data_IF_084306569124
#
_entry.id   IF_084306569124
#
_cell.length_a   1.000
_cell.length_b   1.000
_cell.length_c   1.000
_cell.angle_alpha   90.00
_cell.angle_beta   90.00
_cell.angle_gamma   90.00
#
_symmetry.space_group_name_H-M   'P 1'
#
loop_
_entity.id
_entity.type
_entity.pdbx_description
1 polymer ?
#
# COMPACT_ATOMS: atom_id res chain seq x y z
N UNK A 1 6.36 8.69 -40.83
CA UNK A 1 5.40 8.05 -41.04
C UNK A 1 4.98 6.62 -40.44
N UNK A 2 6.10 5.85 -40.44
CA UNK A 2 6.42 4.40 -40.29
C UNK A 2 6.96 4.24 -38.87
N UNK A 3 7.38 5.11 -37.97
CA UNK A 3 7.73 4.57 -36.72
C UNK A 3 6.70 4.58 -35.18
N UNK A 4 5.70 4.65 -35.51
CA UNK A 4 4.47 5.18 -34.58
C UNK A 4 3.45 3.99 -34.68
N UNK A 5 3.82 2.93 -35.17
CA UNK A 5 2.68 1.54 -35.35
C UNK A 5 3.11 0.49 -34.45
N UNK A 6 4.55 0.14 -34.16
CA UNK A 6 4.86 -1.12 -33.11
C UNK A 6 5.23 -0.23 -31.76
N UNK A 7 4.98 0.75 -30.93
CA UNK A 7 5.39 0.58 -29.72
C UNK A 7 3.79 0.96 -29.26
N UNK A 8 2.90 -0.29 -29.11
CA UNK A 8 1.72 -0.52 -28.51
C UNK A 8 2.48 -1.17 -27.12
N UNK A 9 2.46 -0.41 -26.00
CA UNK A 9 1.83 -0.74 -24.83
C UNK A 9 1.91 -2.29 -24.03
N UNK A 10 3.27 -2.88 -24.40
CA UNK A 10 3.40 -3.86 -23.34
C UNK A 10 3.95 -3.69 -22.17
N UNK A 11 3.48 -2.84 -21.28
CA UNK A 11 4.12 -2.80 -20.29
C UNK A 11 4.17 -3.89 -19.02
N UNK A 12 4.67 -4.10 -17.98
CA UNK A 12 5.10 -5.59 -17.40
C UNK A 12 3.92 -5.12 -16.03
N UNK A 13 3.21 -6.22 -15.71
CA UNK A 13 2.86 -5.79 -13.92
C UNK A 13 3.74 -6.32 -13.75
N UNK A 14 4.59 -5.37 -12.11
CA UNK A 14 5.74 -6.14 -11.15
C UNK A 14 4.60 -7.02 -10.26
N UNK A 15 5.50 -8.11 -9.71
CA UNK A 15 4.82 -9.02 -8.85
C UNK A 15 5.16 -8.94 -8.00
N UNK A 16 5.91 -7.52 -7.20
CA UNK A 16 5.66 -7.18 -5.82
C UNK A 16 4.34 -5.95 -5.72
N UNK A 17 4.12 -5.06 -6.80
CA UNK A 17 3.42 -4.05 -6.28
C UNK A 17 2.11 -3.76 -6.97
N UNK A 18 2.18 -5.12 -8.18
CA UNK A 18 1.36 -4.96 -9.14
C UNK A 18 0.99 -4.16 -9.88
N UNK A 19 2.13 -2.80 -9.92
CA UNK A 19 2.27 -1.53 -10.53
C UNK A 19 2.89 -2.06 -11.99
N UNK A 20 2.19 -0.84 -13.34
CA UNK A 20 2.51 -0.97 -14.73
C UNK A 20 4.07 -0.77 -14.78
N UNK A 21 4.79 -1.21 -15.44
CA UNK A 21 5.98 -0.63 -15.76
C UNK A 21 6.40 -0.85 -17.30
N UNK A 22 7.11 0.22 -17.83
CA UNK A 22 8.04 -0.23 -18.90
C UNK A 22 8.91 -0.99 -18.96
N UNK A 23 9.21 -1.67 -20.37
CA UNK A 23 10.37 -2.76 -19.84
C UNK A 23 11.55 -1.87 -19.56
N UNK A 24 11.89 -0.51 -20.38
CA UNK A 24 12.99 -0.16 -20.00
C UNK A 24 13.09 0.54 -18.72
N UNK A 25 12.16 0.04 -17.73
CA UNK A 25 12.08 0.65 -16.26
C UNK A 25 12.00 -0.68 -14.94
N UNK A 26 12.09 -1.64 -15.80
CA UNK A 26 11.27 -2.75 -14.90
C UNK A 26 12.91 -2.84 -13.86
N UNK A 27 14.01 -3.25 -14.47
CA UNK A 27 15.14 -3.89 -13.48
C UNK A 27 15.00 -2.52 -12.21
N UNK A 28 15.24 -1.16 -12.77
CA UNK A 28 15.18 -0.35 -11.70
C UNK A 28 14.14 -0.21 -10.53
N UNK A 29 13.02 -0.50 -10.86
CA UNK A 29 11.60 -1.01 -10.62
C UNK A 29 11.68 -1.62 -9.38
N UNK A 30 12.24 -2.94 -10.31
CA UNK A 30 12.53 -4.13 -8.93
C UNK A 30 12.82 -4.00 -7.72
N UNK A 31 14.42 -3.41 -8.02
CA UNK A 31 15.36 -2.70 -7.18
C UNK A 31 14.65 -2.28 -6.47
N UNK A 32 14.04 -0.81 -6.69
CA UNK A 32 13.21 -0.22 -6.03
C UNK A 32 12.01 -1.24 -5.11
N UNK A 33 11.09 -2.14 -5.92
CA UNK A 33 10.34 -2.82 -4.75
C UNK A 33 10.72 -3.35 -3.97
N UNK A 34 11.45 -4.83 -4.43
CA UNK A 34 12.33 -5.33 -3.29
C UNK A 34 12.90 -4.93 -2.59
N UNK A 35 13.76 -3.82 -2.74
CA UNK A 35 14.92 -3.20 -1.83
C UNK A 35 14.08 -2.42 -0.55
N UNK A 36 12.38 -2.01 -0.72
CA UNK A 36 11.48 -1.54 -0.10
C UNK A 36 10.97 -1.92 0.93
N UNK A 37 11.47 -1.42 2.20
CA UNK A 37 11.46 -1.89 3.83
C UNK A 37 9.86 -2.29 3.73
N UNK A 38 9.46 -3.32 4.04
CA UNK A 38 8.38 -3.84 4.73
C UNK A 38 7.51 -2.70 5.66
N UNK A 39 6.51 -2.13 5.42
CA UNK A 39 6.06 -1.24 6.47
C UNK A 39 5.62 -2.34 7.41
N UNK A 40 5.90 -2.07 8.77
CA UNK A 40 5.69 -1.98 10.31
C UNK A 40 4.40 -1.24 10.97
N UNK A 41 3.80 -1.95 11.49
CA UNK A 41 2.82 -0.98 12.33
C UNK A 41 3.03 -1.51 13.63
N UNK A 42 2.42 -0.87 14.55
CA UNK A 42 2.31 -0.97 16.32
C UNK A 42 0.89 -1.66 16.26
N UNK A 43 0.93 -2.81 16.75
CA UNK A 43 -0.62 -3.68 17.16
C UNK A 43 -0.97 -3.11 18.93
N UNK A 44 -2.14 -2.71 18.62
CA UNK A 44 -2.36 -2.15 19.81
C UNK A 44 -4.41 -2.21 20.09
N UNK A 45 -4.69 -2.16 21.39
CA UNK A 45 -6.25 -2.27 21.73
C UNK A 45 -6.54 -0.89 22.06
N UNK A 46 -7.48 -0.18 21.26
CA UNK A 46 -8.03 1.09 21.34
C UNK A 46 -8.50 1.13 22.83
N UNK A 47 -8.56 2.15 23.74
CA UNK A 47 -8.83 2.30 24.97
C UNK A 47 -10.24 3.30 24.76
N UNK A 48 -10.66 4.47 23.81
CA UNK A 48 -11.83 4.84 23.61
C UNK A 48 -11.65 5.22 22.36
N UNK A 49 -13.32 5.42 21.32
CA UNK A 49 -13.42 5.26 20.30
C UNK A 49 -12.34 6.83 19.73
N UNK A 50 -11.67 6.31 18.23
CA UNK A 50 -11.32 7.32 17.69
C UNK A 50 -11.48 7.51 16.19
N UNK A 51 -12.27 8.02 15.58
CA UNK A 51 -13.05 8.59 14.28
C UNK A 51 -13.21 7.04 13.73
N UNK A 52 -12.79 7.18 12.41
CA UNK A 52 -13.27 6.30 11.45
C UNK A 52 -12.30 5.36 10.65
N UNK A 53 -12.22 4.11 10.33
CA UNK A 53 -11.17 3.48 9.66
C UNK A 53 -11.46 3.89 8.04
N UNK A 54 -10.90 4.71 7.33
CA UNK A 54 -10.96 5.13 6.04
C UNK A 54 -10.98 3.71 5.26
N UNK A 55 -10.68 3.02 5.95
CA UNK A 55 -10.40 1.12 4.76
C UNK A 55 -12.08 0.82 4.81
N UNK A 56 -12.56 0.43 5.69
CA UNK A 56 -13.58 -0.03 6.20
C UNK A 56 -15.16 1.06 6.26
N UNK A 57 -14.43 1.95 6.40
CA UNK A 57 -15.52 3.10 6.65
C UNK A 57 -16.30 2.89 7.98
N UNK A 58 -16.04 1.68 9.05
CA UNK A 58 -16.46 1.92 10.21
C UNK A 58 -15.70 2.83 11.31
N UNK A 59 -16.90 2.65 12.70
CA UNK A 59 -15.73 3.37 13.56
C UNK A 59 -15.12 2.29 14.20
N UNK A 60 -14.06 2.91 14.82
CA UNK A 60 -12.67 2.76 15.48
C UNK A 60 -13.26 3.05 17.00
N UNK A 61 -13.94 1.61 17.44
CA UNK A 61 -14.70 1.48 18.93
C UNK A 61 -13.27 1.30 20.00
N UNK A 62 -13.67 1.58 21.17
CA UNK A 62 -13.19 0.92 21.96
C UNK A 62 -13.17 -0.19 22.70
N UNK A 63 -12.11 -1.04 22.78
CA UNK A 63 -11.77 -2.54 22.72
C UNK A 63 -11.48 -3.25 20.94
N UNK A 64 -11.53 -2.63 20.37
CA UNK A 64 -10.72 -2.75 18.63
C UNK A 64 -9.33 -3.04 18.74
N UNK A 65 -8.50 -3.91 17.94
CA UNK A 65 -7.67 -4.18 17.84
C UNK A 65 -7.02 -3.36 16.36
N UNK A 66 -6.63 -2.49 16.63
CA UNK A 66 -5.72 -1.78 15.94
C UNK A 66 -4.37 -1.74 15.12
N UNK A 67 -4.23 -1.24 14.52
CA UNK A 67 -2.50 -1.18 13.93
C UNK A 67 -2.47 0.10 13.66
N UNK A 68 -1.15 0.55 13.86
CA UNK A 68 -0.80 2.20 14.21
C UNK A 68 0.65 2.13 13.14
N UNK A 69 0.58 2.81 12.34
CA UNK A 69 1.82 3.32 11.03
C UNK A 69 2.84 3.87 11.81
N UNK A 70 3.86 4.29 11.41
CA UNK A 70 5.22 5.20 11.55
C UNK A 70 4.36 6.32 11.53
N UNK A 71 3.39 6.91 10.62
CA UNK A 71 2.73 8.15 9.78
C UNK A 71 1.98 8.49 10.79
N UNK A 72 1.69 7.58 12.09
CA UNK A 72 0.56 7.62 13.32
C UNK A 72 -0.74 7.42 12.86
N UNK A 73 -1.17 7.03 11.51
CA UNK A 73 -2.88 6.57 11.01
C UNK A 73 -2.96 5.38 11.33
N UNK A 74 -4.26 5.15 12.02
CA UNK A 74 -4.66 4.20 12.69
C UNK A 74 -6.20 3.74 11.91
N UNK A 75 -5.61 2.19 11.57
CA UNK A 75 -6.50 1.81 11.19
C UNK A 75 -7.02 0.56 11.94
N UNK A 76 -8.31 -0.55 11.83
CA UNK A 76 -8.46 -1.81 12.15
C UNK A 76 -7.48 -2.55 11.60
N UNK A 77 -6.62 -3.72 12.46
CA UNK A 77 -5.84 -4.78 11.99
C UNK A 77 -5.99 -5.43 11.06
N UNK A 78 -6.98 -6.08 10.81
CA UNK A 78 -7.44 -6.67 9.70
C UNK A 78 -7.95 -6.44 7.99
N UNK A 79 -8.15 -4.81 8.31
CA UNK A 79 -8.53 -3.86 7.49
C UNK A 79 -6.84 -3.59 6.51
N UNK A 80 -5.62 -2.70 7.54
CA UNK A 80 -4.41 -2.69 6.50
C UNK A 80 -3.69 -4.12 6.26
N UNK A 81 -3.58 -4.93 7.39
CA UNK A 81 -3.24 -6.29 6.45
C UNK A 81 -4.06 -6.48 5.49
N UNK A 82 -5.44 -6.40 5.05
CA UNK A 82 -5.48 -7.07 3.62
C UNK A 82 -5.16 -5.86 2.54
N UNK A 83 -4.97 -4.40 2.98
CA UNK A 83 -4.84 -3.68 2.48
C UNK A 83 -3.24 -3.49 1.76
N UNK A 84 -2.02 -4.36 2.65
CA UNK A 84 -0.79 -4.83 2.40
C UNK A 84 -0.60 -5.36 1.10
N UNK A 85 -1.96 -6.74 1.32
CA UNK A 85 -1.94 -7.58 0.25
C UNK A 85 -1.88 -7.13 -1.30
N UNK A 86 -2.20 -6.04 -1.19
CA UNK A 86 -2.18 -5.27 -2.85
C UNK A 86 -1.22 -4.17 -2.79
N UNK A 87 -1.18 -3.55 -2.12
CA UNK A 87 -0.47 -1.98 -1.79
C UNK A 87 0.54 -2.24 -0.28
N UNK A 88 1.77 -1.73 0.03
CA UNK A 88 2.33 -1.72 0.85
C UNK A 88 2.96 -0.38 1.00
N UNK A 89 2.09 0.72 0.89
CA UNK A 89 1.90 1.71 1.43
C UNK A 89 0.77 2.46 1.92
N UNK A 90 1.05 3.49 3.27
CA UNK A 90 0.24 3.79 3.91
C UNK A 90 -0.95 4.38 3.13
N UNK A 91 -2.31 4.08 3.29
CA UNK A 91 -3.57 4.49 2.21
C UNK A 91 -3.70 5.98 2.26
N UNK A 92 -3.21 6.74 2.90
CA UNK A 92 -3.27 8.14 3.22
C UNK A 92 -1.78 8.90 2.93
N UNK A 93 -1.18 8.38 3.05
CA UNK A 93 0.67 8.59 2.95
C UNK A 93 1.05 7.88 1.85
N UNK A 94 1.08 7.90 0.74
CA UNK A 94 1.44 6.53 0.08
C UNK A 94 3.02 6.43 -0.44
N UNK A 95 3.27 7.71 0.08
CA UNK A 95 5.08 8.10 -0.51
C UNK A 95 5.76 8.00 0.70
N UNK A 96 5.20 8.42 1.72
CA UNK A 96 5.76 8.08 3.41
C UNK A 96 6.32 6.33 3.39
#
# INVERSE_FOLDING_TARGET
MFYSIYVCDIGIKCPVCSKFVLPDDIECHLVMCLTRPRLSYNEDVLSDSKGECVICLEELSAGDTIARLPCLCIYHKGCIDQWFEVNRSCPEHPGD
#
